data_IF_823503486120
#
_entry.id   IF_823503486120
#
_cell.length_a   1.000
_cell.length_b   1.000
_cell.length_c   1.000
_cell.angle_alpha   90.00
_cell.angle_beta   90.00
_cell.angle_gamma   90.00
#
_symmetry.space_group_name_H-M   'P 1'
#
loop_
_entity.id
_entity.type
_entity.pdbx_description
1 polymer ?
#
# COMPACT_ATOMS: atom_id res chain seq x y z
N UNK A 1 -22.70 3.64 -4.12
CA UNK A 1 -23.02 2.56 -3.94
C UNK A 1 -21.88 1.19 -3.48
N UNK A 2 -21.05 1.60 -2.72
CA UNK A 2 -20.56 0.69 -2.03
C UNK A 2 -21.25 -0.32 -1.51
N UNK A 3 -20.88 -2.11 -2.20
CA UNK A 3 -21.48 -3.49 -1.48
C UNK A 3 -20.04 -4.02 -1.30
N UNK A 4 -20.02 -3.84 0.09
CA UNK A 4 -19.31 -4.72 0.56
C UNK A 4 -19.56 -5.87 1.15
N UNK A 5 -18.75 -7.15 0.00
CA UNK A 5 -19.48 -8.19 0.57
C UNK A 5 -18.72 -8.90 1.60
N UNK A 6 -19.11 -9.42 3.06
CA UNK A 6 -18.53 -9.74 3.80
C UNK A 6 -18.15 -11.31 3.44
N UNK A 7 -16.86 -11.89 3.58
CA UNK A 7 -16.05 -12.99 3.86
C UNK A 7 -16.25 -12.96 5.34
N UNK A 8 -17.05 -13.46 6.22
CA UNK A 8 -16.55 -14.51 7.76
C UNK A 8 -15.26 -15.07 7.83
N UNK A 9 -14.37 -14.48 9.03
CA UNK A 9 -13.82 -15.34 9.67
C UNK A 9 -12.27 -16.04 9.16
N UNK A 10 -11.56 -15.07 10.14
CA UNK A 10 -10.56 -15.70 10.47
C UNK A 10 -10.20 -15.04 11.93
N UNK A 11 -10.52 -16.08 12.98
CA UNK A 11 -10.06 -16.08 14.36
C UNK A 11 -8.12 -15.09 14.46
N UNK A 12 -8.30 -14.08 14.86
CA UNK A 12 -6.79 -13.73 15.20
C UNK A 12 -5.67 -14.21 14.82
N UNK A 13 -5.18 -14.44 13.33
CA UNK A 13 -3.97 -14.91 13.06
C UNK A 13 -2.71 -14.63 14.22
N UNK A 14 -2.13 -15.85 14.67
CA UNK A 14 -0.78 -14.97 15.62
C UNK A 14 0.23 -14.65 14.96
N UNK A 15 0.16 -14.45 13.47
CA UNK A 15 1.09 -14.65 12.31
C UNK A 15 1.09 -12.65 11.89
N UNK A 16 0.24 -12.11 13.11
CA UNK A 16 0.87 -10.67 13.17
C UNK A 16 1.91 -10.48 13.72
N UNK A 17 3.34 -10.80 13.32
CA UNK A 17 4.58 -9.86 13.58
C UNK A 17 4.43 -8.35 14.20
N UNK A 18 4.49 -8.65 15.67
CA UNK A 18 4.65 -7.33 16.47
C UNK A 18 4.79 -5.90 16.33
N UNK A 19 4.45 -5.48 14.65
CA UNK A 19 4.24 -4.30 15.19
C UNK A 19 3.18 -3.04 15.41
N UNK A 20 4.20 -2.54 16.18
CA UNK A 20 2.87 -1.05 16.95
C UNK A 20 1.81 -1.09 16.68
N UNK A 21 0.39 -1.49 16.74
CA UNK A 21 -0.87 -1.39 16.07
C UNK A 21 -1.94 0.23 16.78
N UNK A 22 -1.74 1.31 16.28
CA UNK A 22 -2.86 1.84 16.74
C UNK A 22 -4.11 2.56 16.25
N UNK A 23 -5.36 2.75 16.94
CA UNK A 23 -6.28 2.83 16.29
C UNK A 23 -6.29 4.17 15.71
N UNK A 24 -7.06 5.01 14.42
CA UNK A 24 -7.39 5.70 13.68
C UNK A 24 -7.70 7.16 14.49
N UNK A 25 -8.38 6.72 16.09
CA UNK A 25 -8.54 8.01 16.51
C UNK A 25 -7.15 8.17 17.44
N UNK A 26 -6.88 7.80 18.01
CA UNK A 26 -5.48 7.83 18.39
C UNK A 26 -3.73 8.19 17.83
N UNK A 27 -4.49 7.25 16.98
CA UNK A 27 -2.81 8.03 15.63
C UNK A 27 -3.40 9.63 15.25
N UNK A 28 -4.52 10.49 15.00
CA UNK A 28 -4.80 11.11 14.80
C UNK A 28 -4.34 12.79 15.67
N UNK A 29 -4.77 11.78 16.86
CA UNK A 29 -4.04 12.52 18.23
C UNK A 29 -2.64 13.00 18.37
N UNK A 30 -1.70 11.99 17.68
CA UNK A 30 -0.49 11.53 18.56
C UNK A 30 0.36 11.58 16.95
N UNK A 31 -0.09 11.87 16.07
CA UNK A 31 0.47 11.91 14.63
C UNK A 31 1.59 11.94 14.19
N UNK A 32 2.21 13.39 14.92
CA UNK A 32 3.51 13.95 15.25
C UNK A 32 4.45 12.85 15.96
N UNK A 33 4.20 12.42 16.99
CA UNK A 33 4.99 11.49 18.02
C UNK A 33 5.11 10.29 16.97
N UNK A 34 4.05 9.63 16.70
CA UNK A 34 3.90 8.28 15.35
C UNK A 34 4.90 8.76 14.24
N UNK A 35 4.83 9.87 13.55
CA UNK A 35 6.25 9.95 12.53
C UNK A 35 7.39 10.10 12.82
N UNK A 36 7.71 11.04 14.20
CA UNK A 36 8.77 10.71 14.81
C UNK A 36 9.24 8.87 14.86
N UNK A 37 8.46 8.58 15.20
CA UNK A 37 8.89 6.77 15.64
C UNK A 37 8.81 5.92 14.21
N UNK A 38 7.99 6.21 13.44
CA UNK A 38 7.92 5.77 11.95
C UNK A 38 9.35 6.46 11.68
N UNK A 39 9.77 7.67 11.77
CA UNK A 39 11.26 8.33 11.02
C UNK A 39 12.52 7.72 11.75
N UNK A 40 12.65 6.88 12.66
CA UNK A 40 13.64 6.11 13.52
C UNK A 40 13.39 4.72 12.79
N UNK A 41 12.40 4.51 11.93
CA UNK A 41 12.64 2.61 11.35
C UNK A 41 11.46 1.82 11.47
N UNK A 42 10.50 2.48 12.84
CA UNK A 42 9.68 1.77 13.71
C UNK A 42 8.44 1.72 12.30
N UNK A 43 8.23 0.30 12.31
CA UNK A 43 6.85 0.17 11.15
C UNK A 43 5.41 0.24 12.30
N UNK A 44 4.62 1.17 11.99
CA UNK A 44 3.16 1.22 12.88
C UNK A 44 2.04 1.27 12.15
N UNK A 45 1.46 0.06 12.21
CA UNK A 45 0.18 -0.25 12.18
C UNK A 45 -1.30 0.47 12.06
N UNK A 46 -1.83 1.86 11.37
CA UNK A 46 -2.84 2.31 11.75
C UNK A 46 -4.33 1.36 11.62
N UNK A 47 -4.99 1.18 12.92
CA UNK A 47 -6.48 0.54 12.59
C UNK A 47 -7.81 0.58 13.06
N UNK A 48 -8.51 0.59 12.49
CA UNK A 48 -10.20 0.95 13.08
C UNK A 48 -11.01 -0.40 13.18
N UNK A 49 -11.18 -0.47 14.29
CA UNK A 49 -12.14 -1.73 15.00
C UNK A 49 -11.53 -2.71 14.68
N UNK A 50 -9.63 -2.51 14.85
CA UNK A 50 -9.17 -4.38 14.69
C UNK A 50 -8.45 -4.23 13.12
N UNK A 51 -9.58 -3.72 12.19
CA UNK A 51 -9.48 -3.96 10.76
C UNK A 51 -7.95 -2.81 10.30
N UNK A 52 -6.97 -3.15 9.92
CA UNK A 52 -5.57 -2.38 9.72
C UNK A 52 -5.76 -1.84 8.03
N UNK A 53 -5.88 -0.68 8.07
CA UNK A 53 -6.34 0.33 7.37
C UNK A 53 -4.88 1.46 6.88
N UNK A 54 -3.79 1.53 7.48
CA UNK A 54 -2.61 1.91 6.81
C UNK A 54 -1.64 1.74 7.78
N UNK A 55 -0.13 1.82 7.18
CA UNK A 55 0.76 1.49 7.76
C UNK A 55 2.17 2.72 7.20
N UNK A 56 2.26 3.11 8.46
CA UNK A 56 3.55 4.22 8.74
C UNK A 56 4.81 3.59 8.65
N UNK A 57 5.74 4.11 8.01
CA UNK A 57 7.43 3.29 7.78
C UNK A 57 8.22 4.69 7.74
N UNK A 58 9.73 4.28 7.80
CA UNK A 58 10.63 5.42 7.37
C UNK A 58 10.26 5.79 5.99
N UNK A 59 10.50 7.12 5.02
CA UNK A 59 10.68 7.07 4.06
C UNK A 59 11.93 6.78 3.84
N UNK A 60 11.97 6.30 2.28
CA UNK A 60 12.99 6.35 2.18
C UNK A 60 13.06 6.07 0.44
N UNK A 61 14.33 7.47 0.29
CA UNK A 61 14.35 7.97 -0.96
C UNK A 61 15.67 6.93 -1.45
N UNK A 62 15.47 5.69 -1.97
CA UNK A 62 15.60 4.56 -2.32
C UNK A 62 14.81 4.42 -3.96
N UNK A 63 16.22 4.49 -5.22
CA UNK A 63 15.51 4.61 -6.34
C UNK A 63 15.06 2.68 -6.56
N UNK A 64 13.69 2.95 -6.84
CA UNK A 64 12.57 1.72 -7.12
C UNK A 64 13.26 1.48 -8.30
N UNK A 65 13.94 0.05 -8.15
CA UNK A 65 14.66 -0.92 -8.93
C UNK A 65 12.78 -1.58 -9.72
N UNK A 66 12.45 -1.12 -11.30
CA UNK A 66 11.21 -1.67 -12.02
C UNK A 66 11.35 -2.65 -11.87
N UNK A 67 10.07 -3.28 -11.31
CA UNK A 67 9.73 -5.31 -11.68
C UNK A 67 9.81 -4.99 -12.72
N UNK A 68 10.23 -6.38 -13.46
CA UNK A 68 9.80 -6.93 -15.09
C UNK A 68 8.35 -7.73 -15.11
N UNK A 69 7.85 -6.75 -15.83
CA UNK A 69 6.39 -6.92 -16.40
C UNK A 69 6.46 -8.32 -17.34
N UNK A 70 6.25 -9.45 -17.47
CA UNK A 70 6.10 -10.13 -18.34
C UNK A 70 4.90 -9.89 -19.21
N UNK A 71 4.76 -9.22 -20.64
CA UNK A 71 3.85 -9.18 -21.20
C UNK A 71 3.68 -8.85 -23.43
N UNK A 72 2.86 -9.79 -23.55
CA UNK A 72 2.48 -10.13 -24.81
C UNK A 72 2.50 -8.52 -25.66
N UNK A 73 3.03 -8.17 -26.49
CA UNK A 73 2.38 -6.67 -26.77
C UNK A 73 2.25 -7.78 -28.53
N UNK A 74 0.76 -7.43 -28.76
CA UNK A 74 0.51 -7.37 -30.52
C UNK A 74 0.71 -5.65 -30.78
N UNK A 75 1.43 -6.03 -31.66
CA UNK A 75 1.70 -4.43 -32.82
C UNK A 75 0.46 -4.86 -33.98
N UNK A 76 -0.72 -4.19 -33.64
CA UNK A 76 -1.08 -4.24 -35.08
C UNK A 76 -0.39 -3.41 -36.24
N UNK A 77 -0.15 -3.85 -37.29
CA UNK A 77 0.48 -3.04 -38.48
C UNK A 77 -0.21 -1.57 -39.02
N UNK A 78 -0.14 -0.05 -38.37
CA UNK A 78 -0.74 0.66 -38.82
C UNK A 78 -0.07 0.78 -40.25
N UNK A 79 -0.69 1.28 -41.54
CA UNK A 79 -0.52 1.37 -42.74
C UNK A 79 -0.30 2.85 -42.17
N UNK A 80 1.12 3.53 -42.33
CA UNK A 80 1.07 4.82 -42.97
C UNK A 80 0.68 5.33 -44.09
N UNK A 81 -0.22 6.20 -44.59
CA UNK A 81 0.06 6.78 -46.05
C UNK A 81 1.22 7.13 -46.50
N UNK A 82 1.59 6.29 -47.64
CA UNK A 82 2.59 7.14 -48.00
C UNK A 82 2.24 7.59 -48.99
N UNK A 83 2.71 9.16 -48.55
CA UNK A 83 2.71 10.82 -48.69
C UNK A 83 3.80 10.74 -50.17
N UNK A 84 3.26 11.09 -51.21
CA UNK A 84 3.42 11.28 -52.62
C UNK A 84 4.77 12.68 -52.69
N UNK A 85 5.96 11.96 -52.81
CA UNK A 85 6.96 12.79 -53.27
C UNK A 85 6.83 13.88 -54.85
#
# INVERSE_FOLDING_TARGET
MWTFRRRTGLTKSRDQVGLAQYNVYEARTHFSRLIERAATGEEIVIARAGEPLAKLGPYRNEPRVPGAITAQIVFDAVRLPRGRL
#
